data_IF_980365106706
#
_entry.id   IF_980365106706
#
_cell.length_a   1.000
_cell.length_b   1.000
_cell.length_c   1.000
_cell.angle_alpha   90.00
_cell.angle_beta   90.00
_cell.angle_gamma   90.00
#
_symmetry.space_group_name_H-M   'P 1'
#
loop_
_entity.id
_entity.type
_entity.pdbx_description
1 polymer ?
#
# COMPACT_ATOMS: atom_id res chain seq x y z
N UNK A 1 -4.42 -3.36 -64.71
CA UNK A 1 -5.12 -4.59 -63.84
C UNK A 1 -3.90 -5.65 -64.30
N UNK A 2 -3.34 -6.00 -62.54
CA UNK A 2 -3.58 -7.21 -61.92
C UNK A 2 -3.03 -6.84 -60.10
N UNK A 3 -3.96 -5.60 -59.41
CA UNK A 3 -3.09 -5.59 -58.11
C UNK A 3 -4.25 -6.17 -57.41
N UNK A 4 -4.95 -7.53 -57.45
CA UNK A 4 -6.18 -7.26 -56.81
C UNK A 4 -5.73 -8.92 -56.62
N UNK A 5 -4.72 -9.40 -56.41
CA UNK A 5 -4.33 -11.16 -56.37
C UNK A 5 -3.41 -11.33 -55.24
N UNK A 6 -3.17 -9.97 -54.69
CA UNK A 6 -2.02 -10.57 -53.72
C UNK A 6 -2.61 -10.74 -52.25
N UNK A 7 -3.96 -9.93 -51.88
CA UNK A 7 -4.94 -9.61 -50.32
C UNK A 7 -5.46 -11.46 -50.29
N UNK A 8 -5.41 -11.74 -51.32
CA UNK A 8 -6.14 -13.57 -51.35
C UNK A 8 -5.48 -14.69 -50.76
N UNK A 9 -4.35 -14.12 -50.60
CA UNK A 9 -3.39 -15.58 -50.60
C UNK A 9 -2.88 -15.44 -48.68
N UNK A 10 -2.97 -14.14 -47.91
CA UNK A 10 -2.74 -13.90 -46.87
C UNK A 10 -4.13 -14.17 -46.21
N UNK A 11 -5.54 -14.49 -46.96
CA UNK A 11 -6.45 -14.63 -46.01
C UNK A 11 -6.89 -16.38 -45.57
N UNK A 12 -6.18 -17.10 -46.53
CA UNK A 12 -6.45 -18.33 -46.59
C UNK A 12 -5.25 -18.88 -45.33
N UNK A 13 -4.20 -18.68 -45.27
CA UNK A 13 -3.64 -19.29 -44.24
C UNK A 13 -3.76 -18.76 -42.50
N UNK A 14 -4.80 -17.93 -42.39
CA UNK A 14 -5.59 -17.60 -41.06
C UNK A 14 -6.34 -18.36 -40.69
N UNK A 15 -7.38 -18.60 -41.43
CA UNK A 15 -8.57 -20.14 -41.01
C UNK A 15 -7.97 -21.59 -40.74
N UNK A 16 -6.70 -21.63 -41.00
CA UNK A 16 -6.34 -22.90 -40.81
C UNK A 16 -6.17 -23.81 -39.35
N UNK A 17 -5.58 -22.63 -38.86
CA UNK A 17 -4.72 -22.22 -37.27
C UNK A 17 -5.72 -22.49 -36.36
N UNK A 18 -6.73 -21.95 -36.28
CA UNK A 18 -7.74 -21.07 -35.81
C UNK A 18 -8.76 -22.78 -35.72
N UNK A 19 -8.72 -23.57 -36.70
CA UNK A 19 -9.81 -24.77 -37.28
C UNK A 19 -9.62 -26.24 -35.95
N UNK A 20 -8.21 -26.20 -35.63
CA UNK A 20 -7.72 -27.50 -34.63
C UNK A 20 -7.98 -27.17 -33.22
N UNK A 21 -7.88 -26.38 -33.10
CA UNK A 21 -7.61 -26.14 -31.23
C UNK A 21 -9.24 -26.38 -30.37
N UNK A 22 -10.25 -25.79 -31.55
CA UNK A 22 -11.66 -25.97 -31.38
C UNK A 22 -12.46 -27.07 -31.25
N UNK A 23 -11.77 -28.41 -31.77
CA UNK A 23 -12.79 -29.78 -32.09
C UNK A 23 -12.31 -30.61 -31.27
N UNK A 24 -11.47 -30.52 -30.41
CA UNK A 24 -11.12 -31.81 -28.84
C UNK A 24 -11.84 -31.14 -27.61
N UNK A 25 -12.63 -30.34 -27.31
CA UNK A 25 -13.84 -30.10 -25.79
C UNK A 25 -14.51 -30.43 -25.86
N UNK A 26 -15.51 -30.57 -27.45
CA UNK A 26 -17.10 -30.50 -27.09
C UNK A 26 -17.34 -32.06 -27.67
N UNK A 27 -16.75 -33.22 -26.81
CA UNK A 27 -16.93 -34.81 -27.38
C UNK A 27 -16.88 -35.40 -25.76
N UNK A 28 -17.75 -34.96 -24.98
CA UNK A 28 -18.52 -36.22 -23.76
C UNK A 28 -19.33 -34.89 -22.96
N UNK A 29 -21.00 -34.65 -23.13
CA UNK A 29 -21.99 -34.73 -21.88
C UNK A 29 -21.94 -35.45 -21.13
N UNK A 30 -21.96 -35.65 -19.88
CA UNK A 30 -23.07 -34.65 -18.95
C UNK A 30 -23.68 -35.67 -18.29
N UNK A 31 -23.80 -36.08 -16.98
CA UNK A 31 -24.68 -36.38 -16.02
C UNK A 31 -24.17 -36.07 -14.93
N UNK A 32 -24.81 -35.48 -14.02
CA UNK A 32 -25.01 -35.12 -12.43
C UNK A 32 -24.68 -36.19 -11.57
N UNK A 33 -24.17 -36.49 -10.43
CA UNK A 33 -24.94 -36.75 -9.26
C UNK A 33 -23.60 -36.54 -8.12
N UNK A 34 -23.94 -35.54 -7.01
CA UNK A 34 -23.16 -35.08 -5.54
C UNK A 34 -23.05 -36.36 -4.65
N UNK A 35 -21.65 -36.82 -4.31
CA UNK A 35 -21.13 -36.54 -3.15
C UNK A 35 -19.95 -37.31 -2.96
N UNK A 36 -19.58 -35.94 -1.76
CA UNK A 36 -18.04 -36.24 -0.99
C UNK A 36 -16.96 -36.56 -2.17
N UNK A 37 -16.41 -35.24 -1.74
CA UNK A 37 -14.63 -35.00 -1.76
C UNK A 37 -14.74 -35.05 -0.84
N UNK A 38 -14.51 -36.10 -0.02
CA UNK A 38 -13.69 -36.52 1.01
C UNK A 38 -12.04 -36.99 0.73
N UNK A 39 -10.88 -36.41 0.37
CA UNK A 39 -9.83 -36.27 0.20
C UNK A 39 -9.24 -35.23 -0.56
N UNK A 40 -8.58 -34.96 0.30
CA UNK A 40 -7.52 -33.37 0.41
C UNK A 40 -7.95 -32.32 0.59
N UNK A 41 -8.46 -32.00 1.42
CA UNK A 41 -7.87 -30.49 2.34
C UNK A 41 -7.34 -30.98 3.50
N UNK A 42 -6.37 -31.39 3.35
CA UNK A 42 -4.70 -30.99 4.38
C UNK A 42 -3.75 -30.32 3.63
N UNK A 43 -3.98 -29.56 2.92
CA UNK A 43 -3.32 -27.81 2.79
C UNK A 43 -3.09 -27.22 4.34
N UNK A 44 -2.30 -27.53 4.86
CA UNK A 44 -1.84 -26.96 5.86
C UNK A 44 -2.13 -25.51 5.87
N UNK A 45 -2.44 -24.64 6.61
CA UNK A 45 -2.56 -23.22 6.35
C UNK A 45 -1.11 -22.57 6.97
N UNK A 46 -0.53 -22.85 5.99
CA UNK A 46 0.88 -21.93 5.70
C UNK A 46 0.98 -20.07 6.01
N UNK A 47 0.62 -20.25 7.38
CA UNK A 47 1.04 -19.19 8.05
C UNK A 47 2.00 -18.22 7.25
N UNK A 48 2.07 -17.01 7.40
CA UNK A 48 3.55 -16.25 6.87
C UNK A 48 4.75 -16.57 7.35
N UNK A 49 4.78 -17.85 8.02
CA UNK A 49 5.79 -17.72 9.12
C UNK A 49 7.04 -19.03 8.03
N UNK A 50 6.88 -18.92 6.78
CA UNK A 50 8.13 -19.85 6.38
C UNK A 50 8.76 -19.51 4.81
N UNK A 51 8.35 -18.46 4.21
CA UNK A 51 8.97 -18.55 2.80
C UNK A 51 9.41 -16.87 2.62
N UNK A 52 9.48 -15.38 3.27
CA UNK A 52 10.05 -14.20 3.34
C UNK A 52 9.84 -13.78 4.52
N UNK A 53 10.49 -13.93 5.56
CA UNK A 53 10.80 -12.74 6.84
C UNK A 53 10.51 -11.54 6.03
N UNK A 54 8.83 -10.91 6.04
CA UNK A 54 9.16 -9.47 5.86
C UNK A 54 9.82 -8.71 6.92
N UNK A 55 11.19 -8.07 6.61
CA UNK A 55 11.91 -7.49 7.32
C UNK A 55 11.71 -6.64 8.56
N UNK A 56 12.53 -6.39 9.52
CA UNK A 56 12.61 -5.96 10.73
C UNK A 56 12.56 -4.28 10.30
N UNK A 57 11.69 -3.57 10.74
CA UNK A 57 11.26 -2.16 10.73
C UNK A 57 12.66 -1.32 10.15
N UNK A 58 13.34 -1.08 8.93
CA UNK A 58 14.15 -0.65 8.08
C UNK A 58 14.90 0.61 9.22
N UNK A 59 16.09 0.72 8.78
CA UNK A 59 17.34 1.36 9.82
C UNK A 59 17.12 2.41 9.37
N UNK A 60 16.33 2.83 8.38
CA UNK A 60 15.99 4.08 7.77
C UNK A 60 15.78 5.58 8.66
N UNK A 61 14.95 4.93 9.75
CA UNK A 61 15.04 6.65 11.00
C UNK A 61 16.19 6.92 11.36
N UNK A 62 17.28 5.63 11.68
CA UNK A 62 18.55 5.46 11.91
C UNK A 62 19.50 6.61 11.14
N UNK A 63 19.51 5.78 9.50
CA UNK A 63 20.32 6.94 8.65
C UNK A 63 19.80 8.03 8.21
N UNK A 64 18.65 8.50 8.61
CA UNK A 64 17.67 9.61 8.18
C UNK A 64 18.56 10.12 9.10
N UNK A 65 18.78 10.23 10.67
CA UNK A 65 19.67 11.17 11.39
C UNK A 65 20.63 11.66 11.41
N UNK A 66 21.52 10.40 10.60
CA UNK A 66 23.01 10.57 10.52
C UNK A 66 22.80 11.42 9.07
N UNK A 67 22.18 11.26 8.18
CA UNK A 67 22.50 11.37 6.31
C UNK A 67 21.64 13.15 6.61
N UNK A 68 20.92 13.17 7.28
CA UNK A 68 19.38 14.21 6.73
C UNK A 68 20.74 15.58 7.57
N UNK A 69 21.45 15.45 8.52
CA UNK A 69 22.34 16.97 8.77
C UNK A 69 23.49 16.87 8.04
N UNK A 70 24.14 15.62 7.91
CA UNK A 70 25.42 15.51 7.31
C UNK A 70 25.80 16.25 5.52
N UNK A 71 24.99 16.10 5.11
CA UNK A 71 24.30 16.16 4.05
C UNK A 71 23.99 17.35 3.56
N UNK A 72 24.46 18.58 3.93
CA UNK A 72 24.05 19.45 2.97
C UNK A 72 23.86 19.31 1.64
N UNK A 73 24.03 18.53 1.04
CA UNK A 73 23.85 17.92 -0.29
C UNK A 73 23.91 18.86 -1.57
N UNK A 74 25.02 19.30 -2.10
CA UNK A 74 25.26 20.02 -2.65
C UNK A 74 24.10 20.05 -4.00
N UNK A 75 23.86 18.70 -4.75
CA UNK A 75 23.00 18.30 -5.56
C UNK A 75 21.89 19.21 -4.94
N UNK A 76 21.08 18.81 -4.32
CA UNK A 76 19.71 19.07 -3.69
C UNK A 76 19.94 20.84 -3.41
N UNK A 77 20.39 21.50 -3.52
CA UNK A 77 20.97 23.27 -3.42
C UNK A 77 20.83 23.43 -5.31
N UNK A 78 21.89 22.87 -5.88
CA UNK A 78 21.58 22.63 -7.05
C UNK A 78 19.95 22.40 -8.15
N UNK A 79 19.75 21.28 -7.34
CA UNK A 79 18.05 21.16 -7.87
C UNK A 79 17.18 22.08 -7.60
N UNK A 80 17.30 22.44 -6.47
CA UNK A 80 16.34 23.40 -5.50
C UNK A 80 16.57 25.03 -6.60
N UNK A 81 17.57 25.62 -7.05
CA UNK A 81 17.82 26.33 -7.45
C UNK A 81 17.28 26.78 -9.12
N UNK A 82 17.67 25.47 -9.74
CA UNK A 82 16.90 25.15 -10.93
C UNK A 82 15.49 25.03 -10.79
N UNK A 83 14.60 24.47 -9.76
CA UNK A 83 13.27 24.20 -9.70
C UNK A 83 12.87 22.90 -10.25
N UNK A 84 14.06 21.92 -10.34
CA UNK A 84 13.95 20.54 -11.00
C UNK A 84 12.76 20.00 -10.50
N UNK A 85 11.94 19.00 -10.88
CA UNK A 85 10.90 18.45 -10.70
C UNK A 85 11.49 17.39 -10.33
N UNK A 86 10.83 16.96 -8.87
CA UNK A 86 11.11 16.08 -8.08
C UNK A 86 11.18 14.47 -8.68
N UNK A 87 10.12 14.35 -9.69
CA UNK A 87 10.28 13.45 -10.73
C UNK A 87 11.31 12.71 -11.69
N UNK A 88 12.01 14.07 -11.79
CA UNK A 88 13.33 13.96 -12.77
C UNK A 88 14.21 13.61 -11.70
N UNK A 89 14.24 14.26 -10.16
CA UNK A 89 15.54 14.43 -9.39
C UNK A 89 15.42 12.16 -8.98
N UNK A 90 13.84 11.80 -8.98
CA UNK A 90 13.92 10.61 -8.50
C UNK A 90 14.10 9.59 -9.82
N UNK A 91 14.43 9.65 -11.31
CA UNK A 91 14.97 9.42 -12.13
C UNK A 91 16.33 10.02 -12.12
N UNK A 92 16.93 10.94 -12.17
CA UNK A 92 18.50 11.26 -11.98
C UNK A 92 19.31 10.58 -10.46
N UNK A 93 18.53 10.13 -9.77
CA UNK A 93 19.03 9.32 -8.85
C UNK A 93 19.09 7.93 -8.95
N UNK A 94 18.30 7.13 -9.89
CA UNK A 94 17.83 5.77 -10.42
C UNK A 94 16.88 5.16 -9.40
N UNK A 95 15.82 5.99 -8.57
CA UNK A 95 15.46 5.12 -7.60
C UNK A 95 14.36 4.61 -7.86
N UNK A 96 13.90 3.87 -9.52
CA UNK A 96 13.80 3.12 -9.82
C UNK A 96 13.72 2.41 -11.14
N UNK A 97 14.56 1.53 -11.13
CA UNK A 97 16.02 1.12 -12.01
C UNK A 97 15.93 -0.21 -10.81
N UNK A 98 16.50 -1.41 -11.67
CA UNK A 98 16.45 -2.68 -10.96
C UNK A 98 17.76 -2.83 -9.85
N UNK A 99 17.21 -1.97 -8.92
CA UNK A 99 18.69 -1.82 -7.71
C UNK A 99 18.26 -3.18 -7.02
N UNK A 100 19.69 -3.81 -6.79
CA UNK A 100 19.75 -4.95 -5.83
C UNK A 100 19.28 -4.38 -4.63
N UNK A 101 19.38 -3.54 -4.20
CA UNK A 101 19.09 -2.77 -2.56
C UNK A 101 17.47 -1.75 -2.56
N UNK A 102 16.21 -2.73 -1.59
CA UNK A 102 15.58 -1.88 -1.44
C UNK A 102 15.41 -0.66 -1.27
N UNK A 103 14.49 0.24 -1.80
CA UNK A 103 14.64 1.33 -1.42
C UNK A 103 14.25 2.92 -0.04
N UNK A 104 14.32 1.73 0.77
CA UNK A 104 14.20 1.89 2.19
C UNK A 104 15.64 1.87 2.68
N UNK A 105 16.59 1.05 2.13
CA UNK A 105 17.92 0.58 2.48
C UNK A 105 18.60 1.53 1.50
N UNK A 106 18.65 2.72 0.39
CA UNK A 106 19.07 3.31 -0.14
C UNK A 106 19.12 4.87 -0.01
N UNK A 107 20.80 5.08 0.24
CA UNK A 107 20.79 6.32 0.78
C UNK A 107 20.45 7.35 0.18
N UNK A 108 20.57 6.84 -1.59
CA UNK A 108 19.69 8.11 -2.59
C UNK A 108 18.48 8.71 -2.11
N UNK A 109 17.40 7.55 -1.83
CA UNK A 109 16.05 7.71 -1.75
C UNK A 109 15.90 8.68 -0.07
N UNK A 110 16.53 8.56 0.94
CA UNK A 110 16.77 9.66 2.05
C UNK A 110 17.51 10.76 1.24
N UNK A 111 18.06 11.26 0.25
CA UNK A 111 18.16 12.33 -0.31
C UNK A 111 17.04 12.78 -1.20
N UNK A 112 16.42 12.08 -1.86
CA UNK A 112 15.39 12.60 -2.83
C UNK A 112 14.58 12.61 -1.82
N UNK A 113 13.51 12.10 -0.39
CA UNK A 113 13.01 12.77 0.21
C UNK A 113 13.38 14.18 0.55
N UNK A 114 14.22 14.13 1.29
CA UNK A 114 15.20 15.72 1.50
C UNK A 114 14.52 16.89 0.61
N UNK A 115 15.10 16.11 -0.67
CA UNK A 115 14.47 16.98 -2.27
C UNK A 115 13.20 17.33 -1.91
N UNK A 116 12.23 16.80 -1.81
CA UNK A 116 11.03 16.91 -1.58
C UNK A 116 10.25 17.83 -0.80
N UNK A 117 10.36 17.62 0.78
CA UNK A 117 11.07 18.67 1.62
C UNK A 117 11.00 19.92 1.02
N UNK A 118 12.05 20.25 0.40
CA UNK A 118 12.70 21.36 0.01
C UNK A 118 12.13 21.97 -1.31
N UNK A 119 11.55 21.30 -1.95
CA UNK A 119 10.87 21.65 -3.36
C UNK A 119 9.89 22.34 -2.70
N UNK A 120 8.74 21.07 -2.28
CA UNK A 120 7.55 22.10 -1.86
C UNK A 120 7.57 23.17 -0.85
N UNK A 121 8.98 23.57 -0.08
CA UNK A 121 8.68 24.73 0.59
C UNK A 121 8.91 25.90 -0.02
N UNK A 122 9.87 25.51 -0.86
CA UNK A 122 10.23 26.64 -1.53
C UNK A 122 9.20 27.11 -2.88
N UNK A 123 8.41 26.27 -3.30
CA UNK A 123 7.02 26.67 -4.35
C UNK A 123 5.49 26.98 -3.94
N UNK A 124 5.46 27.15 -2.63
CA UNK A 124 4.38 27.47 -2.18
C UNK A 124 3.19 27.11 -2.87
N UNK A 125 2.36 25.41 -3.07
CA UNK A 125 1.66 25.38 -3.71
C UNK A 125 1.30 23.64 -3.94
N UNK A 126 0.95 22.97 -5.04
CA UNK A 126 0.40 21.88 -5.36
C UNK A 126 1.44 20.86 -6.65
N UNK A 127 2.25 21.57 -6.69
CA UNK A 127 3.33 21.28 -7.34
C UNK A 127 3.46 19.68 -7.45
N UNK A 128 3.90 19.41 -6.10
CA UNK A 128 4.44 17.97 -6.21
C UNK A 128 3.67 17.29 -4.78
N UNK A 129 2.78 16.85 -4.70
CA UNK A 129 1.77 16.07 -4.05
C UNK A 129 2.27 15.25 -3.16
N UNK A 130 1.48 14.94 -2.02
CA UNK A 130 2.17 13.07 -1.63
C UNK A 130 1.61 11.93 -2.48
N UNK A 131 0.35 12.10 -2.98
CA UNK A 131 0.18 11.08 -4.19
C UNK A 131 0.88 11.35 -5.23
N UNK A 132 1.21 12.31 -5.86
CA UNK A 132 2.75 12.44 -6.73
C UNK A 132 3.65 11.25 -6.37
N UNK A 133 4.18 11.58 -4.95
CA UNK A 133 5.29 10.87 -4.44
C UNK A 133 4.87 9.28 -4.33
N UNK A 134 3.77 9.21 -3.80
CA UNK A 134 2.99 7.69 -3.70
C UNK A 134 2.86 7.11 -5.24
N UNK A 135 2.71 7.53 -6.10
CA UNK A 135 2.65 6.88 -7.67
C UNK A 135 3.60 6.75 -7.84
N UNK A 136 4.90 7.83 -7.92
CA UNK A 136 6.48 7.17 -7.90
C UNK A 136 6.62 5.87 -7.59
N UNK A 137 6.71 6.00 -5.88
CA UNK A 137 6.70 4.74 -5.17
C UNK A 137 6.05 3.47 -5.79
N UNK A 138 4.82 3.31 -6.00
CA UNK A 138 4.11 2.47 -6.78
C UNK A 138 4.91 1.89 -8.03
N UNK A 139 5.40 2.77 -9.18
CA UNK A 139 5.73 2.47 -9.98
C UNK A 139 7.07 1.29 -9.74
N UNK A 140 7.89 1.77 -8.64
CA UNK A 140 9.26 1.09 -8.13
C UNK A 140 9.04 0.00 -6.66
N UNK A 141 7.68 -0.08 -6.50
CA UNK A 141 7.70 -0.63 -5.05
C UNK A 141 6.26 -2.20 -5.07
N UNK A 142 6.58 -3.18 -5.30
CA UNK A 142 5.26 -4.11 -5.05
C UNK A 142 4.34 -3.68 -4.06
N UNK A 143 3.24 -3.84 -3.77
CA UNK A 143 2.26 -3.30 -2.92
C UNK A 143 2.73 -3.94 -1.43
N UNK A 144 2.73 -5.23 -1.46
CA UNK A 144 3.65 -6.06 -0.36
C UNK A 144 4.50 -4.78 0.88
N UNK A 145 5.64 -4.37 -0.54
CA UNK A 145 6.71 -3.56 0.25
C UNK A 145 6.15 -2.18 0.38
N UNK A 146 5.57 -1.66 -0.23
CA UNK A 146 4.84 -0.41 -0.45
C UNK A 146 4.52 -0.19 0.58
N UNK A 147 3.79 -0.83 1.91
CA UNK A 147 2.94 -0.47 3.13
C UNK A 147 4.72 -0.52 3.89
N UNK A 148 5.68 -1.41 3.89
CA UNK A 148 6.88 -1.32 4.47
C UNK A 148 7.72 0.16 4.36
N UNK A 149 7.58 0.12 3.53
CA UNK A 149 8.57 1.61 2.28
C UNK A 149 7.67 2.76 3.20
N UNK A 150 6.03 3.06 3.40
CA UNK A 150 5.52 4.32 4.10
C UNK A 150 5.79 4.34 5.28
N UNK A 151 5.62 3.02 5.72
CA UNK A 151 5.77 2.68 7.04
C UNK A 151 6.83 3.67 7.43
N UNK A 152 8.47 3.89 7.28
CA UNK A 152 9.59 3.64 7.26
C UNK A 152 9.63 5.09 6.91
N UNK A 153 9.30 5.36 5.90
CA UNK A 153 9.19 6.90 5.39
C UNK A 153 8.28 7.60 6.40
N UNK A 154 7.31 7.56 7.65
CA UNK A 154 6.65 7.89 8.56
C UNK A 154 7.87 8.03 9.69
N UNK A 155 8.71 7.16 9.78
CA UNK A 155 9.66 7.47 11.15
C UNK A 155 10.78 8.51 10.84
N UNK A 156 11.23 8.82 9.26
CA UNK A 156 11.90 10.09 8.74
C UNK A 156 11.09 11.70 9.69
N UNK A 157 12.19 12.26 10.41
CA UNK A 157 11.72 13.36 10.69
C UNK A 157 11.10 14.61 9.64
N UNK A 158 9.79 15.16 9.96
CA UNK A 158 9.46 15.96 9.26
C UNK A 158 8.67 15.04 7.98
N UNK A 159 8.35 14.15 7.57
CA UNK A 159 7.91 13.22 6.73
C UNK A 159 6.46 12.32 7.36
N UNK A 160 6.28 12.02 9.02
CA UNK A 160 5.34 11.51 9.59
C UNK A 160 3.79 12.02 8.88
N UNK A 161 3.29 13.03 8.67
CA UNK A 161 1.93 13.54 7.88
C UNK A 161 1.92 13.36 6.78
N UNK A 162 3.23 13.46 5.87
CA UNK A 162 3.13 12.91 4.27
C UNK A 162 2.61 11.40 4.08
N UNK A 163 3.58 10.57 5.11
CA UNK A 163 3.27 8.72 5.40
C UNK A 163 2.48 8.89 5.96
N UNK A 164 1.69 9.53 6.59
CA UNK A 164 0.17 8.77 7.11
C UNK A 164 -0.87 9.57 6.03
N UNK A 165 -0.74 10.26 5.07
CA UNK A 165 -1.99 10.81 4.17
C UNK A 165 -1.65 9.84 3.13
N UNK A 166 -0.39 9.22 2.45
CA UNK A 166 0.05 8.34 1.65
C UNK A 166 -0.75 6.72 2.18
N UNK A 167 -0.45 6.40 3.48
CA UNK A 167 -1.39 5.17 3.92
C UNK A 167 -2.49 5.03 3.87
N UNK A 168 -3.33 6.50 4.41
CA UNK A 168 -4.63 6.92 4.42
C UNK A 168 -5.22 6.44 2.83
N UNK A 169 -4.54 6.97 1.83
CA UNK A 169 -4.79 6.80 0.27
C UNK A 169 -4.37 5.14 -0.22
N UNK A 170 -3.62 4.85 0.36
CA UNK A 170 -3.55 3.18 -0.25
C UNK A 170 -4.59 2.31 0.32
N UNK A 171 -4.78 2.68 1.43
CA UNK A 171 -6.20 1.66 2.30
C UNK A 171 -7.46 2.23 1.74
N UNK A 172 -7.49 3.42 1.27
CA UNK A 172 -8.53 4.13 0.79
C UNK A 172 -8.91 3.08 -0.75
N UNK A 173 -7.88 3.20 -1.60
CA UNK A 173 -7.53 2.81 -3.11
C UNK A 173 -7.18 1.48 -3.64
N UNK A 174 -6.39 0.65 -2.58
CA UNK A 174 -5.73 -0.50 -3.19
C UNK A 174 -6.82 -1.62 -2.95
N UNK A 175 -6.48 -2.86 -3.02
CA UNK A 175 -7.32 -4.35 -2.88
C UNK A 175 -7.77 -4.77 -0.96
N UNK A 176 -8.42 -5.26 -0.60
CA UNK A 176 -8.60 -5.73 0.74
C UNK A 176 -7.30 -6.04 1.22
N UNK A 177 -6.65 -6.85 0.24
CA UNK A 177 -5.25 -7.21 0.79
C UNK A 177 -4.22 -6.66 1.30
N UNK A 178 -4.39 -5.42 0.82
CA UNK A 178 -3.20 -4.60 1.24
C UNK A 178 -3.36 -4.08 2.49
N UNK A 179 -5.04 -4.06 3.04
CA UNK A 179 -5.34 -3.83 4.23
C UNK A 179 -4.75 -4.97 5.70
N UNK A 180 -4.65 -5.89 5.19
CA UNK A 180 -4.00 -6.70 5.93
C UNK A 180 -2.50 -6.76 6.51
N UNK A 181 -1.75 -6.56 5.31
CA UNK A 181 -0.54 -6.22 5.21
C UNK A 181 -0.05 -4.63 5.95
N UNK A 182 -1.10 -3.89 6.10
CA UNK A 182 -0.91 -2.35 7.08
C UNK A 182 -0.80 -2.74 7.83
N UNK A 183 -2.42 -3.57 8.66
CA UNK A 183 -2.35 -3.96 10.14
C UNK A 183 -0.91 -4.75 10.58
N UNK A 184 -0.27 -5.53 9.98
CA UNK A 184 0.61 -6.62 10.55
C UNK A 184 1.79 -5.35 10.39
N UNK A 185 2.27 -4.57 9.65
CA UNK A 185 3.04 -3.39 9.30
C UNK A 185 3.25 -2.44 10.93
N UNK A 186 1.57 -2.17 11.08
CA UNK A 186 1.51 -1.20 12.24
C UNK A 186 2.12 -1.98 13.30
N UNK A 187 1.50 -3.17 13.39
CA UNK A 187 1.14 -3.89 14.94
C UNK A 187 3.11 -4.28 15.10
N UNK A 188 3.86 -4.27 14.04
CA UNK A 188 5.29 -4.49 14.24
C UNK A 188 5.93 -3.60 14.27
N UNK A 189 5.52 -2.30 14.02
CA UNK A 189 5.55 -0.73 14.07
C UNK A 189 5.35 -0.34 15.51
N UNK A 190 5.02 -0.97 16.52
CA UNK A 190 4.40 -0.50 17.35
C UNK A 190 3.50 0.74 17.48
N UNK A 191 2.78 0.59 16.47
CA UNK A 191 1.78 1.62 16.11
C UNK A 191 0.38 1.17 17.67
N UNK A 192 -0.24 2.52 18.00
CA UNK A 192 -1.40 2.00 19.27
C UNK A 192 -2.47 2.01 18.78
N UNK A 193 -3.17 1.73 19.02
CA UNK A 193 -4.94 1.83 18.69
C UNK A 193 -5.37 3.28 18.15
N UNK A 194 -5.10 4.38 19.32
CA UNK A 194 -5.03 6.16 19.72
C UNK A 194 -4.02 5.87 18.45
N UNK A 195 -2.94 5.91 17.62
CA UNK A 195 -2.45 6.09 16.91
C UNK A 195 -2.92 5.99 15.16
N UNK A 196 -3.15 4.74 15.21
CA UNK A 196 -4.35 4.59 14.34
C UNK A 196 -5.31 5.40 14.20
N UNK A 197 -6.54 5.44 15.60
CA UNK A 197 -7.12 6.26 15.19
C UNK A 197 -6.64 7.56 14.99
N UNK A 198 -5.91 8.33 14.83
CA UNK A 198 -5.11 9.18 14.33
C UNK A 198 -5.37 9.25 12.88
N UNK A 199 -4.60 8.84 12.26
CA UNK A 199 -4.24 8.28 10.82
C UNK A 199 -5.28 8.10 9.83
N UNK A 200 -6.60 7.12 10.37
CA UNK A 200 -7.47 7.44 9.45
C UNK A 200 -8.60 8.02 9.60
N UNK A 201 -9.09 8.56 8.33
CA UNK A 201 -10.38 9.47 8.45
C UNK A 201 -11.68 8.55 8.98
N UNK A 202 -12.68 9.56 9.56
CA UNK A 202 -13.65 8.75 10.80
C UNK A 202 -15.21 8.73 9.90
N UNK A 203 -14.98 9.61 8.65
CA UNK A 203 -15.96 9.01 7.83
C UNK A 203 -15.75 8.43 6.47
N UNK A 204 -15.21 7.94 6.31
CA UNK A 204 -14.17 6.82 5.18
C UNK A 204 -15.04 5.32 5.30
N UNK A 205 -15.70 4.77 4.72
CA UNK A 205 -15.49 3.20 4.96
C UNK A 205 -14.23 2.63 5.42
N UNK A 206 -13.32 3.10 5.17
CA UNK A 206 -11.66 2.67 5.69
C UNK A 206 -11.53 2.84 6.97
N UNK A 207 -12.46 3.54 7.80
CA UNK A 207 -12.45 3.93 9.21
C UNK A 207 -12.24 2.52 9.79
N UNK A 208 -13.45 1.39 9.44
CA UNK A 208 -13.48 0.08 10.04
C UNK A 208 -12.42 -0.80 10.12
N UNK A 209 -11.11 -0.21 8.86
CA UNK A 209 -10.21 -0.69 9.41
C UNK A 209 -9.74 -0.34 10.55
N UNK A 210 -9.69 0.40 11.70
CA UNK A 210 -9.64 0.55 12.99
C UNK A 210 -9.77 -0.04 13.92
N UNK A 211 -11.06 -0.64 13.57
CA UNK A 211 -11.46 -2.02 14.65
C UNK A 211 -11.14 -3.31 14.42
N UNK A 212 -10.47 -3.77 13.13
CA UNK A 212 -10.32 -4.89 12.53
C UNK A 212 -8.53 -4.81 13.26
N UNK A 213 -8.11 -3.62 13.32
CA UNK A 213 -6.30 -3.58 13.75
C UNK A 213 -6.26 -3.50 15.20
N UNK A 214 -7.54 -2.94 15.79
CA UNK A 214 -7.45 -3.07 17.64
C UNK A 214 -7.99 -4.12 17.92
N UNK A 215 -8.96 -5.03 17.31
CA UNK A 215 -9.29 -6.40 17.67
C UNK A 215 -7.50 -7.32 17.37
N UNK A 216 -6.63 -6.92 16.67
CA UNK A 216 -5.94 -7.94 16.11
C UNK A 216 -4.67 -7.34 17.44
N UNK A 217 -4.75 -6.19 17.82
CA UNK A 217 -3.74 -5.61 18.23
C UNK A 217 -3.88 -6.33 19.98
N UNK A 218 -5.31 -6.43 20.90
CA UNK A 218 -5.89 -7.16 21.97
C UNK A 218 -4.77 -8.34 21.40
N UNK A 219 -5.53 -9.13 20.80
CA UNK A 219 -4.88 -10.52 20.73
C UNK A 219 -3.63 -10.90 20.61
N UNK A 220 -2.85 -9.63 20.07
CA UNK A 220 -1.01 -9.47 19.91
C UNK A 220 -0.36 -9.40 21.23
N UNK A 221 -1.23 -8.69 22.17
CA UNK A 221 -0.40 -8.41 23.25
C UNK A 221 -1.02 -8.80 24.74
N UNK A 222 -2.12 -9.99 24.61
CA UNK A 222 -2.71 -10.79 25.74
C UNK A 222 -3.44 -10.10 26.03
N UNK A 223 -4.79 -10.21 26.63
CA UNK A 223 -6.03 -9.20 27.22
C UNK A 223 -5.61 -8.15 27.93
N UNK A 224 -4.60 -7.67 28.75
CA UNK A 224 -4.65 -7.34 29.85
C UNK A 224 -3.68 -5.62 29.47
N UNK A 225 -3.55 -5.90 28.23
CA UNK A 225 -2.99 -4.23 27.94
C UNK A 225 -4.15 -3.17 27.13
N UNK A 226 -5.12 -3.93 26.97
CA UNK A 226 -5.99 -2.92 26.03
C UNK A 226 -7.56 -3.36 26.07
N UNK A 227 -8.27 -2.62 26.53
CA UNK A 227 -9.22 -2.97 26.78
C UNK A 227 -10.60 -2.57 26.26
N UNK A 228 -11.78 -3.24 26.28
CA UNK A 228 -12.96 -2.83 25.29
C UNK A 228 -13.35 -1.15 26.20
N UNK A 229 -13.11 -1.30 27.20
CA UNK A 229 -13.23 0.30 27.90
C UNK A 229 -12.08 1.47 27.83
N UNK A 230 -11.19 0.86 27.15
CA UNK A 230 -10.20 1.38 26.50
C UNK A 230 -10.34 2.14 25.27
N UNK A 231 -11.29 0.44 24.21
CA UNK A 231 -11.80 0.97 22.74
C UNK A 231 -12.73 1.91 22.81
N UNK A 232 -13.54 1.40 24.06
CA UNK A 232 -14.78 2.87 23.89
C UNK A 232 -14.21 4.19 24.22
N UNK A 233 -13.87 4.32 25.26
CA UNK A 233 -13.23 5.44 25.41
C UNK A 233 -12.45 6.36 24.56
N UNK A 234 -11.86 5.84 23.71
CA UNK A 234 -11.21 6.95 22.41
C UNK A 234 -12.16 7.38 21.77
N UNK A 235 -13.58 6.48 21.49
CA UNK A 235 -14.73 6.47 20.82
C UNK A 235 -15.87 7.42 21.25
N UNK A 236 -15.88 7.56 22.62
CA UNK A 236 -16.53 8.53 23.02
C UNK A 236 -15.62 9.59 23.20
N UNK A 237 -14.37 9.99 23.82
CA UNK A 237 -13.45 10.90 23.60
C UNK A 237 -13.28 11.96 22.16
N UNK A 238 -13.53 10.80 21.22
CA UNK A 238 -14.18 11.64 19.92
C UNK A 238 -15.32 12.50 19.53
N UNK A 239 -16.43 12.06 20.11
CA UNK A 239 -17.71 12.80 20.88
C UNK A 239 -17.28 14.26 20.55
N UNK A 240 -16.31 15.07 21.99
CA UNK A 240 -16.12 16.32 22.03
C UNK A 240 -16.29 16.69 20.82
N UNK A 241 -15.69 16.22 19.79
CA UNK A 241 -14.97 16.90 18.66
C UNK A 241 -15.51 16.72 17.48
N UNK A 242 -16.67 15.68 16.84
CA UNK A 242 -17.24 15.13 16.17
C UNK A 242 -18.85 15.16 16.52
N UNK A 243 -19.74 15.63 15.67
CA UNK A 243 -21.38 15.42 15.93
C UNK A 243 -21.84 14.13 15.97
N UNK A 244 -22.22 13.30 17.21
CA UNK A 244 -22.75 12.27 17.95
C UNK A 244 -22.96 11.54 16.50
N UNK A 245 -24.28 12.26 15.70
CA UNK A 245 -24.74 11.86 14.42
C UNK A 245 -23.58 11.41 13.56
N UNK A 246 -22.55 11.67 12.69
CA UNK A 246 -21.67 11.25 11.95
C UNK A 246 -21.01 10.08 12.46
N UNK A 247 -20.93 9.24 13.64
CA UNK A 247 -20.03 8.08 14.22
C UNK A 247 -20.71 6.96 13.98
N UNK A 248 -22.12 7.39 15.21
CA UNK A 248 -23.18 6.69 15.01
C UNK A 248 -23.96 6.58 14.08
N UNK A 249 -24.44 7.20 12.96
CA UNK A 249 -24.89 6.95 11.67
C UNK A 249 -23.90 6.49 10.98
N UNK A 250 -22.58 6.34 10.89
CA UNK A 250 -21.24 5.95 10.24
C UNK A 250 -21.49 3.99 10.97
N UNK A 251 -21.63 3.96 12.30
CA UNK A 251 -21.46 2.33 12.76
C UNK A 251 -23.01 1.89 12.29
N UNK A 252 -24.40 2.37 12.11
CA UNK A 252 -25.56 2.11 12.01
C UNK A 252 -25.86 1.74 10.46
N UNK A 253 -24.39 2.48 9.98
CA UNK A 253 -24.95 2.07 8.23
C UNK A 253 -23.84 1.58 7.57
N UNK A 254 -22.57 0.93 8.38
CA UNK A 254 -21.99 0.25 7.73
C UNK A 254 -21.38 -1.29 8.84
N UNK A 255 -22.11 -1.42 10.08
CA UNK A 255 -21.81 -2.31 10.84
C UNK A 255 -22.98 -3.77 10.32
N UNK A 256 -24.37 -3.36 9.36
CA UNK A 256 -24.83 -4.00 8.50
C UNK A 256 -24.16 -5.21 7.95
N UNK A 257 -23.26 -4.90 7.09
CA UNK A 257 -21.95 -5.35 6.07
C UNK A 257 -20.80 -5.89 6.76
N UNK A 258 -21.13 -5.80 8.08
CA UNK A 258 -20.00 -6.79 8.81
C UNK A 258 -20.19 -8.27 9.37
N UNK A 259 -21.84 -8.80 9.12
CA UNK A 259 -22.58 -9.69 9.99
C UNK A 259 -22.53 -10.95 9.04
N UNK A 260 -22.20 -10.54 7.90
CA UNK A 260 -21.95 -11.52 6.65
C UNK A 260 -20.32 -12.22 6.30
#
# INVERSE_FOLDING_TARGET
>A
MHRQCAILFIFSVFLATFGVTLALDQANGGARRLRSLTAHTRAKGGGFEERAGIPVLPKIAEQAAKILPSSFNLANKVWLKSLTDPRDVFKTLRLGEASLTRLDDNPKFLQWLKYVTMYRAKREGPWFTDISALNLLRTTTPDAELVVLLQSIKLVSNMKKSAETMQRYVLETSAPAIHRWMHEVWLRGGETPQSVFNILPKDSPVFLQWLRFTERYKVKLRETSYSDRQTLKILLETRQHAPEIKLASFFSSHLRRFRT
#
